data_IF_636192619630
#
_entry.id   IF_636192619630
#
_cell.length_a   1.000
_cell.length_b   1.000
_cell.length_c   1.000
_cell.angle_alpha   90.00
_cell.angle_beta   90.00
_cell.angle_gamma   90.00
#
_symmetry.space_group_name_H-M   'P 1'
#
loop_
_entity.id
_entity.type
_entity.pdbx_description
1 polymer ?
#
# COMPACT_ATOMS: atom_id res chain seq x y z
N UNK A 1 56.80 9.03 -45.13
CA UNK A 1 55.62 7.74 -44.91
C UNK A 1 55.60 7.03 -44.40
N UNK A 2 54.78 7.18 -43.87
CA UNK A 2 54.04 6.01 -42.82
C UNK A 2 54.49 4.86 -42.08
N UNK A 3 54.40 4.77 -41.16
CA UNK A 3 53.60 5.21 -40.12
C UNK A 3 53.19 4.33 -38.36
N UNK A 4 52.66 5.12 -37.61
CA UNK A 4 52.00 4.89 -35.94
C UNK A 4 52.40 3.31 -35.18
N UNK A 5 53.75 3.61 -34.32
CA UNK A 5 53.27 2.84 -33.20
C UNK A 5 53.04 3.09 -31.97
N UNK A 6 51.90 3.85 -31.22
CA UNK A 6 51.84 4.77 -30.03
C UNK A 6 51.00 3.11 -29.36
N UNK A 7 52.37 3.49 -28.23
CA UNK A 7 52.33 2.56 -27.45
C UNK A 7 51.41 3.58 -25.82
N UNK A 8 50.12 3.77 -25.71
CA UNK A 8 49.50 4.20 -24.93
C UNK A 8 49.75 3.33 -23.88
N UNK A 9 50.60 4.09 -22.57
CA UNK A 9 50.38 3.84 -20.89
C UNK A 9 48.60 4.02 -20.94
N UNK A 10 48.18 3.18 -20.29
CA UNK A 10 46.88 3.57 -19.82
C UNK A 10 46.86 2.47 -18.45
N UNK A 11 47.42 3.32 -17.54
CA UNK A 11 46.91 2.33 -16.13
C UNK A 11 45.63 3.03 -15.37
N UNK A 12 44.82 1.90 -15.83
CA UNK A 12 43.34 2.05 -15.66
C UNK A 12 42.91 1.24 -13.99
N UNK A 13 43.04 1.92 -13.09
CA UNK A 13 42.97 1.62 -11.55
C UNK A 13 41.58 1.65 -11.65
N UNK A 14 41.05 0.42 -11.61
CA UNK A 14 39.64 -0.55 -11.44
C UNK A 14 39.50 -0.42 -9.99
N UNK A 15 39.41 0.48 -9.26
CA UNK A 15 38.68 0.91 -8.04
C UNK A 15 37.44 0.02 -7.71
N UNK A 16 37.24 -1.22 -7.50
CA UNK A 16 36.40 -1.79 -7.56
C UNK A 16 35.79 -1.60 -5.96
N UNK A 17 35.39 -0.61 -5.75
CA UNK A 17 34.77 -0.53 -4.42
C UNK A 17 33.13 -1.41 -3.99
N UNK A 18 34.03 -2.25 -3.29
CA UNK A 18 32.40 -3.29 -2.71
C UNK A 18 31.76 -2.41 -2.05
N UNK A 19 31.07 -2.06 -2.06
CA UNK A 19 30.06 -1.08 -0.66
C UNK A 19 29.37 -2.66 -0.50
N UNK A 20 30.13 -3.01 0.42
CA UNK A 20 29.46 -4.21 1.51
C UNK A 20 28.53 -3.25 2.56
N UNK A 21 27.01 -3.20 2.01
CA UNK A 21 26.59 -2.86 2.48
C UNK A 21 25.49 -3.45 3.65
N UNK A 22 26.66 -3.94 5.10
CA UNK A 22 26.35 -4.39 5.69
C UNK A 22 24.96 -3.98 6.94
N UNK A 23 23.90 -4.75 6.03
CA UNK A 23 22.96 -4.88 6.93
C UNK A 23 22.92 -4.98 8.02
N UNK A 24 22.73 -4.15 9.07
CA UNK A 24 22.67 -4.70 10.64
C UNK A 24 22.08 -5.83 11.10
N UNK A 25 22.14 -6.91 11.81
CA UNK A 25 21.57 -8.00 12.30
C UNK A 25 19.63 -7.61 12.42
N UNK A 26 19.33 -6.46 13.21
CA UNK A 26 17.97 -6.09 13.18
C UNK A 26 17.56 -5.60 12.33
N UNK A 27 18.07 -5.48 10.53
CA UNK A 27 17.28 -4.98 9.63
C UNK A 27 16.95 -6.43 9.09
N UNK A 28 17.74 -7.02 9.36
CA UNK A 28 17.23 -8.66 8.62
C UNK A 28 16.13 -9.26 9.22
N UNK A 29 16.05 -9.27 10.66
CA UNK A 29 14.91 -9.84 11.86
C UNK A 29 13.47 -8.64 11.03
N UNK A 30 14.11 -7.73 11.02
CA UNK A 30 12.78 -6.31 10.38
C UNK A 30 12.07 -7.12 9.20
N UNK A 31 13.39 -7.29 8.28
CA UNK A 31 12.60 -7.73 7.15
C UNK A 31 11.65 -9.07 7.14
N UNK A 32 11.77 -9.89 8.11
CA UNK A 32 11.57 -11.73 8.16
C UNK A 32 9.87 -10.78 8.73
N UNK A 33 10.14 -10.42 9.93
CA UNK A 33 8.56 -9.48 10.43
C UNK A 33 7.77 -8.76 9.34
N UNK A 34 8.08 -7.85 8.65
CA UNK A 34 7.69 -7.19 7.88
C UNK A 34 6.66 -8.48 6.19
N UNK A 35 7.89 -9.27 5.86
CA UNK A 35 8.05 -10.31 5.02
C UNK A 35 6.33 -11.38 5.25
N UNK A 36 6.46 -11.77 6.16
CA UNK A 36 5.44 -12.64 7.32
C UNK A 36 3.87 -11.66 7.14
N UNK A 37 3.94 -10.64 7.76
CA UNK A 37 2.88 -9.85 7.88
C UNK A 37 2.07 -9.53 6.66
N UNK A 38 3.48 -9.31 5.69
CA UNK A 38 2.60 -8.71 3.91
C UNK A 38 2.22 -10.04 3.67
N UNK A 39 2.79 -10.82 3.80
CA UNK A 39 2.36 -12.82 3.03
C UNK A 39 1.20 -13.06 3.57
N UNK A 40 0.70 -12.66 4.86
CA UNK A 40 -0.46 -12.84 5.92
C UNK A 40 -1.68 -11.87 5.13
N UNK A 41 -1.23 -10.59 4.54
CA UNK A 41 -2.37 -9.32 4.27
C UNK A 41 -2.40 -9.97 2.55
N UNK A 42 -1.70 -10.20 2.10
CA UNK A 42 -2.04 -10.49 0.08
C UNK A 42 -1.00 -11.45 -0.10
N UNK A 43 -1.10 -12.36 -0.52
CA UNK A 43 -0.52 -13.48 -1.02
C UNK A 43 0.58 -13.37 -1.99
N UNK A 44 1.90 -13.64 -2.37
CA UNK A 44 2.77 -13.52 -3.17
C UNK A 44 2.12 -13.47 -4.82
N UNK A 45 1.09 -14.15 -5.21
CA UNK A 45 0.79 -14.64 -6.57
C UNK A 45 -0.25 -13.09 -6.48
N UNK A 46 -1.26 -12.47 -5.86
CA UNK A 46 -1.77 -11.45 -6.24
C UNK A 46 -0.80 -10.22 -6.26
N UNK A 47 0.20 -9.82 -5.52
CA UNK A 47 0.76 -9.13 -4.95
C UNK A 47 1.47 -8.95 -6.54
N UNK A 48 2.43 -9.90 -7.23
CA UNK A 48 3.31 -10.92 -8.37
C UNK A 48 1.54 -10.04 -10.16
N UNK A 49 0.55 -9.56 -9.48
CA UNK A 49 -0.30 -9.68 -10.27
C UNK A 49 -0.53 -8.15 -10.49
N UNK A 50 -0.55 -7.41 -9.13
CA UNK A 50 -0.23 -6.08 -9.38
C UNK A 50 1.11 -5.75 -9.83
N UNK A 51 2.09 -6.14 -9.63
CA UNK A 51 3.62 -5.84 -10.30
C UNK A 51 3.17 -5.90 -12.09
N UNK A 52 2.87 -6.57 -12.19
CA UNK A 52 2.75 -7.04 -13.76
C UNK A 52 1.55 -6.17 -14.35
N UNK A 53 1.06 -5.41 -13.41
CA UNK A 53 0.51 -4.20 -14.01
C UNK A 53 1.04 -2.99 -13.98
N UNK A 54 2.56 -2.85 -13.67
CA UNK A 54 3.01 -1.95 -13.46
C UNK A 54 2.34 -1.11 -12.28
N UNK A 55 2.17 -1.84 -11.04
CA UNK A 55 2.15 -1.43 -9.68
C UNK A 55 3.52 -0.95 -9.24
N UNK A 56 4.12 0.11 -8.70
CA UNK A 56 5.24 0.07 -8.04
C UNK A 56 4.89 -0.34 -6.06
N UNK A 57 5.80 -0.87 -5.76
CA UNK A 57 6.01 -1.39 -4.25
C UNK A 57 7.10 -0.13 -3.93
N UNK A 58 7.15 0.46 -2.61
CA UNK A 58 7.97 0.44 -1.98
C UNK A 58 8.00 -0.12 -0.87
N UNK A 59 9.35 -1.14 -0.94
CA UNK A 59 10.15 -2.05 0.15
C UNK A 59 11.05 -1.19 1.06
N UNK A 60 11.08 -1.57 2.02
CA UNK A 60 12.36 -1.46 2.86
C UNK A 60 11.30 -1.78 4.59
N UNK A 61 12.31 -1.47 5.92
CA UNK A 61 11.99 -1.68 6.68
C UNK A 61 12.17 -0.14 7.77
N UNK A 62 12.24 1.06 6.76
CA UNK A 62 11.90 2.22 7.43
C UNK A 62 11.19 3.17 6.56
N UNK A 63 9.94 2.64 6.83
CA UNK A 63 8.92 3.63 5.97
C UNK A 63 8.78 5.36 6.80
N UNK A 64 8.15 6.39 5.96
CA UNK A 64 8.13 7.46 6.73
C UNK A 64 7.02 7.17 7.67
N UNK A 65 6.83 8.11 8.78
CA UNK A 65 5.65 8.52 9.55
C UNK A 65 4.51 8.71 8.63
N UNK A 66 3.22 8.08 8.88
CA UNK A 66 2.45 8.34 8.03
C UNK A 66 0.80 8.55 8.81
N UNK A 67 0.68 9.60 9.09
CA UNK A 67 -0.78 9.94 10.08
C UNK A 67 -1.47 10.99 9.42
N UNK A 68 -3.17 11.29 9.21
CA UNK A 68 -3.86 11.94 9.19
C UNK A 68 -4.70 11.34 8.19
N UNK A 69 -5.72 12.54 7.66
CA UNK A 69 -6.44 11.95 6.61
C UNK A 69 -6.20 12.67 5.67
N UNK A 70 -6.52 12.03 3.87
CA UNK A 70 -5.50 12.34 2.85
C UNK A 70 -6.87 12.59 1.61
N UNK A 71 -7.34 13.41 1.01
CA UNK A 71 -8.53 13.27 0.25
C UNK A 71 -7.83 12.65 -1.26
N UNK A 72 -8.15 11.92 -1.91
CA UNK A 72 -7.57 11.59 -3.44
C UNK A 72 -8.14 11.98 -4.52
N UNK A 73 -8.30 12.89 -5.34
CA UNK A 73 -9.16 13.62 -6.04
C UNK A 73 -8.37 14.33 -7.44
N UNK A 74 -8.63 14.29 -8.32
CA UNK A 74 -9.78 13.22 -9.18
C UNK A 74 -9.17 11.87 -9.10
N UNK A 75 -9.62 10.68 -8.59
CA UNK A 75 -9.58 8.96 -8.35
C UNK A 75 -9.33 8.76 -10.02
N UNK A 76 -8.50 8.36 -10.82
CA UNK A 76 -8.49 7.74 -11.77
C UNK A 76 -8.11 6.60 -12.28
N UNK A 77 -8.63 5.61 -12.92
CA UNK A 77 -8.36 4.06 -13.42
C UNK A 77 -6.79 4.32 -14.53
N UNK A 78 -5.74 4.03 -13.90
CA UNK A 78 -4.57 3.83 -14.60
C UNK A 78 -4.60 2.39 -15.67
N UNK A 79 -4.61 1.34 -14.90
CA UNK A 79 -4.52 0.30 -15.50
C UNK A 79 -5.50 -0.83 -15.01
N UNK A 80 -5.70 -2.03 -15.37
CA UNK A 80 -6.09 -3.49 -14.97
C UNK A 80 -6.38 -4.30 -15.91
N UNK A 81 -6.14 -5.71 -15.75
CA UNK A 81 -6.64 -6.55 -16.30
C UNK A 81 -8.52 -6.88 -16.89
N UNK A 82 -9.27 -6.17 -16.40
CA UNK A 82 -10.50 -6.41 -16.56
C UNK A 82 -10.67 -5.75 -17.99
N UNK A 83 -11.26 -7.02 -18.58
CA UNK A 83 -11.09 -6.45 -20.14
C UNK A 83 -12.21 -5.31 -20.47
N UNK A 84 -13.30 -5.26 -19.42
CA UNK A 84 -14.46 -3.84 -19.55
C UNK A 84 -13.90 -2.62 -19.14
N UNK A 85 -12.80 -3.28 -18.44
CA UNK A 85 -12.40 -1.45 -17.83
C UNK A 85 -11.83 -0.72 -18.80
N UNK A 86 -11.49 0.62 -18.63
CA UNK A 86 -11.05 1.62 -19.62
C UNK A 86 -9.95 2.43 -18.70
N UNK A 87 -8.89 2.44 -19.44
CA UNK A 87 -7.98 3.59 -18.54
C UNK A 87 -8.29 4.77 -18.57
N UNK A 88 -8.07 5.95 -17.65
CA UNK A 88 -9.01 7.35 -17.74
C UNK A 88 -10.08 6.99 -17.31
N UNK A 89 -10.58 6.08 -17.00
CA UNK A 89 -12.06 6.10 -16.07
C UNK A 89 -11.66 6.69 -14.88
N UNK A 90 -13.26 7.67 -14.46
CA UNK A 90 -12.82 8.31 -12.98
C UNK A 90 -14.13 7.73 -12.09
N UNK A 91 -13.19 7.67 -11.26
CA UNK A 91 -13.94 7.04 -10.25
C UNK A 91 -14.71 8.23 -9.38
N UNK A 92 -15.26 7.90 -8.10
CA UNK A 92 -15.41 8.44 -7.04
C UNK A 92 -13.94 9.46 -6.75
N UNK A 93 -14.10 10.36 -5.70
CA UNK A 93 -12.93 10.86 -5.19
C UNK A 93 -12.92 10.22 -3.85
N UNK A 94 -11.58 9.81 -3.83
CA UNK A 94 -11.57 8.84 -2.16
C UNK A 94 -10.89 9.78 -1.52
N UNK A 95 -11.12 8.81 -0.10
CA UNK A 95 -10.03 9.74 1.15
C UNK A 95 -9.81 8.19 1.71
N UNK A 96 -8.73 8.42 2.06
CA UNK A 96 -8.03 7.67 3.25
C UNK A 96 -7.47 8.55 4.57
N UNK A 97 -7.67 7.58 5.86
CA UNK A 97 -7.16 7.95 7.51
C UNK A 97 -6.20 7.08 7.96
N UNK A 98 -5.02 7.39 8.21
CA UNK A 98 -4.12 6.28 8.54
C UNK A 98 -3.83 6.94 9.79
N UNK A 99 -3.65 5.95 10.99
CA UNK A 99 -2.84 6.23 12.12
C UNK A 99 -2.32 5.40 12.75
N UNK A 100 -1.75 5.14 14.16
CA UNK A 100 -1.54 4.00 14.57
C UNK A 100 -0.62 3.72 14.08
N UNK A 101 0.71 4.15 13.40
CA UNK A 101 1.58 3.42 12.84
C UNK A 101 2.46 2.85 13.82
N UNK A 102 2.60 2.03 14.04
CA UNK A 102 4.01 0.88 15.05
C UNK A 102 5.17 0.39 13.72
N UNK A 103 6.41 1.12 13.61
CA UNK A 103 7.50 0.83 13.49
C UNK A 103 8.61 -0.17 13.52
N UNK A 104 8.16 -0.79 14.64
CA UNK A 104 8.74 -2.42 15.18
C UNK A 104 7.53 -3.49 14.77
N UNK A 105 6.91 -3.38 14.34
CA UNK A 105 5.72 -4.50 13.66
C UNK A 105 5.46 -4.15 12.55
N UNK A 106 5.16 -3.23 11.73
CA UNK A 106 5.29 -2.61 10.26
C UNK A 106 3.55 -3.03 10.63
N UNK A 107 2.80 -2.12 11.37
CA UNK A 107 1.62 -1.96 11.50
C UNK A 107 1.05 -0.80 11.53
N UNK A 108 -0.32 -0.46 10.36
CA UNK A 108 -0.92 0.61 10.39
C UNK A 108 -1.82 1.12 10.41
N UNK A 109 -3.29 1.73 11.27
CA UNK A 109 -4.55 1.37 10.75
C UNK A 109 -5.00 2.25 9.13
N UNK A 110 -6.18 1.75 8.67
CA UNK A 110 -6.33 2.16 7.32
C UNK A 110 -7.94 1.86 7.41
N UNK A 111 -8.08 3.35 7.01
CA UNK A 111 -9.51 3.89 6.82
C UNK A 111 -9.33 4.39 5.48
N UNK A 112 -10.87 3.87 4.44
CA UNK A 112 -10.61 4.11 2.91
C UNK A 112 -12.30 4.06 2.97
N UNK A 113 -12.33 5.38 2.05
CA UNK A 113 -13.90 5.94 1.42
C UNK A 113 -13.67 5.30 -0.12
N UNK A 114 -14.77 5.26 -0.74
CA UNK A 114 -14.50 4.80 -2.15
C UNK A 114 -13.57 4.40 -3.23
N UNK A 115 -13.03 3.43 -2.25
CA UNK A 115 -12.10 2.51 -3.36
C UNK A 115 -12.80 1.19 -3.64
N UNK A 116 -13.58 0.95 -2.74
CA UNK A 116 -14.37 -0.38 -3.08
C UNK A 116 -15.91 0.07 -2.91
N UNK A 117 -16.35 0.43 -1.61
CA UNK A 117 -17.07 1.13 -1.91
C UNK A 117 -17.81 2.23 -0.93
N UNK A 118 -18.60 2.79 -0.31
CA UNK A 118 -18.89 4.06 0.44
C UNK A 118 -17.66 3.91 1.69
N UNK A 119 -17.62 2.66 2.06
CA UNK A 119 -16.86 2.41 3.60
C UNK A 119 -16.16 1.35 3.34
N UNK A 120 -14.37 1.58 3.13
CA UNK A 120 -14.12 0.16 3.47
C UNK A 120 -12.99 0.61 4.20
N UNK A 121 -12.85 -0.62 5.20
CA UNK A 121 -12.35 -0.80 6.53
C UNK A 121 -11.11 -2.00 6.48
N UNK A 122 -9.92 -1.79 6.60
CA UNK A 122 -8.72 -2.98 6.45
C UNK A 122 -8.49 -2.84 8.10
N UNK A 123 -8.75 -4.38 8.19
CA UNK A 123 -8.73 -5.76 9.52
C UNK A 123 -7.30 -5.70 9.86
N UNK A 124 -6.28 -6.11 9.08
CA UNK A 124 -5.12 -6.51 9.00
C UNK A 124 -4.01 -5.59 7.86
N UNK A 125 -2.95 -4.95 8.18
CA UNK A 125 -2.49 -4.03 7.40
C UNK A 125 -0.86 -4.18 7.65
N UNK A 126 -0.36 -3.88 6.80
CA UNK A 126 1.51 -3.15 7.43
C UNK A 126 2.25 -2.57 6.21
N UNK A 127 2.95 -1.65 6.48
CA UNK A 127 3.69 -0.56 6.52
C UNK A 127 4.71 -1.00 5.56
N UNK A 128 5.58 -0.96 4.54
CA UNK A 128 6.66 -0.82 4.06
C UNK A 128 7.53 0.45 3.68
N UNK A 129 8.71 0.90 3.64
CA UNK A 129 9.39 1.84 2.88
C UNK A 129 10.48 2.32 3.18
N UNK A 130 11.19 3.39 2.77
CA UNK A 130 12.56 4.13 2.93
C UNK A 130 12.73 5.08 3.02
N UNK A 131 12.84 6.20 3.68
CA UNK A 131 12.87 8.08 3.42
C UNK A 131 11.41 8.40 3.45
N UNK A 132 11.08 8.41 2.15
CA UNK A 132 9.63 9.76 2.42
C UNK A 132 8.89 8.49 1.12
N UNK A 133 9.04 7.23 1.16
CA UNK A 133 8.21 6.67 -0.03
C UNK A 133 7.65 5.34 1.17
N UNK A 134 6.66 4.91 0.92
CA UNK A 134 5.69 4.07 1.29
C UNK A 134 5.32 3.32 0.69
N UNK A 135 4.55 2.17 1.19
CA UNK A 135 3.50 1.30 0.28
C UNK A 135 2.70 0.50 2.08
N UNK A 136 1.38 0.92 1.71
CA UNK A 136 0.66 0.32 2.98
C UNK A 136 -0.19 -0.13 2.07
N UNK A 137 -0.26 -1.94 2.86
CA UNK A 137 -0.97 -3.26 2.16
C UNK A 137 -1.79 -3.32 3.44
N UNK A 138 -3.44 -3.82 2.92
CA UNK A 138 -4.84 -3.82 3.40
C UNK A 138 -5.24 -4.82 3.24
N UNK A 139 -5.93 -5.99 4.13
CA UNK A 139 -6.80 -6.79 3.89
C UNK A 139 -8.63 -6.60 4.05
N UNK A 140 -9.30 -6.20 3.48
CA UNK A 140 -10.44 -5.35 3.38
C UNK A 140 -11.69 -6.51 3.05
N UNK A 141 -12.65 -6.60 3.76
CA UNK A 141 -13.56 -7.57 3.57
C UNK A 141 -14.84 -6.76 3.24
N UNK A 142 -15.19 -6.85 2.33
CA UNK A 142 -16.50 -6.15 1.75
C UNK A 142 -17.77 -7.03 1.78
N UNK A 143 -19.16 -6.11 1.73
CA UNK A 143 -20.13 -6.94 1.95
C UNK A 143 -21.62 -6.11 1.35
N UNK A 144 -21.88 -6.44 0.19
CA UNK A 144 -23.14 -6.00 -0.81
C UNK A 144 -24.19 -6.77 -0.20
N UNK A 145 -25.27 -6.07 0.89
CA UNK A 145 -26.04 -7.30 0.90
C UNK A 145 -26.00 -8.81 1.60
N UNK A 146 -26.30 -9.69 1.37
CA UNK A 146 -25.77 -11.18 1.95
C UNK A 146 -24.37 -11.79 1.15
N UNK A 147 -24.09 -10.71 0.33
CA UNK A 147 -22.56 -11.31 -0.56
C UNK A 147 -21.66 -10.44 -0.12
N UNK A 148 -20.64 -11.38 0.19
CA UNK A 148 -18.98 -10.89 0.52
C UNK A 148 -18.17 -10.66 0.06
N UNK A 149 -16.61 -10.21 -0.15
CA UNK A 149 -15.52 -10.90 -0.45
C UNK A 149 -14.57 -10.02 0.43
N UNK A 150 -13.02 -10.86 -0.11
CA UNK A 150 -11.91 -10.69 0.70
C UNK A 150 -11.48 -9.84 -0.57
N UNK A 151 -10.53 -8.51 -0.46
CA UNK A 151 -10.30 -7.89 -1.55
C UNK A 151 -8.37 -7.54 -0.55
N UNK A 152 -7.35 -7.52 -1.44
CA UNK A 152 -6.16 -6.61 -1.25
C UNK A 152 -6.27 -5.34 -1.80
N UNK A 153 -5.85 -4.13 -0.59
CA UNK A 153 -5.87 -2.59 -0.65
C UNK A 153 -4.62 -2.41 -0.34
N UNK A 154 -4.00 -2.10 -1.64
CA UNK A 154 -2.11 -1.68 -1.11
C UNK A 154 -2.54 0.16 -2.13
N UNK A 155 -1.82 1.00 -1.29
CA UNK A 155 -1.21 2.26 -1.44
C UNK A 155 0.09 2.60 -1.33
N UNK A 156 1.05 2.60 -2.12
CA UNK A 156 1.94 3.14 -2.92
C UNK A 156 1.72 4.72 -3.06
N UNK A 157 3.11 5.61 -2.44
CA UNK A 157 2.77 7.14 -2.53
C UNK A 157 4.41 7.55 -1.65
N UNK A 158 4.50 8.59 -2.10
CA UNK A 158 5.62 9.72 -1.59
C UNK A 158 5.42 10.56 -0.33
N UNK A 159 5.42 10.58 0.91
CA UNK A 159 5.60 11.77 1.53
C UNK A 159 5.85 13.80 1.99
N UNK A 160 5.10 14.44 1.25
CA UNK A 160 5.96 15.60 1.08
C UNK A 160 6.31 16.37 2.17
N UNK A 161 7.04 16.89 2.11
CA UNK A 161 7.28 18.21 2.97
C UNK A 161 6.30 19.23 3.82
N UNK A 162 5.52 18.97 2.99
CA UNK A 162 3.99 20.06 3.36
C UNK A 162 2.83 18.87 3.87
N UNK A 163 3.66 17.69 4.31
CA UNK A 163 2.22 17.02 5.08
C UNK A 163 1.69 16.37 4.06
N UNK A 164 1.63 16.26 2.42
CA UNK A 164 0.38 15.85 2.01
C UNK A 164 1.06 14.57 1.20
N UNK A 165 0.55 13.67 0.57
CA UNK A 165 0.53 12.67 0.18
C UNK A 165 0.84 13.30 -1.65
N UNK A 166 1.93 12.62 -2.37
CA UNK A 166 2.19 12.44 -3.67
C UNK A 166 2.50 11.54 -4.11
N UNK A 167 2.39 11.64 -5.67
CA UNK A 167 1.75 10.39 -6.44
C UNK A 167 1.75 9.21 -6.03
N UNK A 168 0.35 9.23 -5.10
CA UNK A 168 -0.40 8.46 -4.77
C UNK A 168 -0.93 7.41 -5.98
N UNK A 169 -0.79 6.26 -5.84
CA UNK A 169 -1.51 4.81 -6.86
C UNK A 169 -1.83 3.80 -5.66
N UNK A 170 -3.33 3.85 -6.58
CA UNK A 170 -4.07 2.55 -5.35
C UNK A 170 -3.96 1.37 -6.15
N UNK A 171 -3.84 0.42 -5.83
CA UNK A 171 -4.24 -1.12 -6.18
C UNK A 171 -5.72 -1.53 -5.11
N UNK A 172 -6.77 -2.74 -6.27
CA UNK A 172 -7.28 -3.08 -5.14
C UNK A 172 -6.85 -4.92 -6.33
N UNK A 173 -7.36 -6.03 -5.78
CA UNK A 173 -7.27 -7.03 -6.36
C UNK A 173 -7.97 -7.92 -5.50
N UNK A 174 -8.70 -8.76 -6.34
CA UNK A 174 -9.31 -9.81 -5.19
C UNK A 174 -8.95 -10.45 -5.04
N UNK A 175 -9.08 -11.07 -4.00
CA UNK A 175 -8.55 -12.84 -3.14
C UNK A 175 -9.45 -13.40 -3.01
N UNK A 176 -11.01 -13.57 -2.29
CA UNK A 176 -11.57 -14.37 -2.82
C UNK A 176 -12.58 -14.03 -3.07
N UNK A 177 -13.77 -14.48 -3.73
CA UNK A 177 -14.97 -13.71 -4.17
C UNK A 177 -15.92 -14.82 -4.04
N UNK A 178 -15.70 -16.17 -3.41
CA UNK A 178 -16.52 -17.28 -3.13
C UNK A 178 -17.88 -17.05 -2.79
N UNK A 179 -18.49 -15.98 -2.20
CA UNK A 179 -19.27 -15.56 -1.71
C UNK A 179 -19.92 -14.10 -2.30
N UNK A 180 -19.24 -13.55 -3.54
CA UNK A 180 -19.24 -12.41 -3.95
C UNK A 180 -20.30 -12.47 -5.19
N UNK A 181 -21.40 -13.29 -5.12
CA UNK A 181 -22.43 -13.21 -5.70
C UNK A 181 -22.25 -12.40 -7.10
N UNK A 182 -21.35 -12.20 -7.52
CA UNK A 182 -21.42 -11.45 -9.14
C UNK A 182 -21.46 -10.14 -8.82
N UNK A 183 -21.51 -9.15 -7.23
CA UNK A 183 -21.32 -7.96 -7.03
C UNK A 183 -19.70 -7.02 -7.28
N UNK A 184 -18.72 -8.24 -7.56
CA UNK A 184 -17.40 -7.77 -7.25
C UNK A 184 -16.72 -8.31 -8.71
N UNK A 185 -15.81 -8.00 -8.89
CA UNK A 185 -14.99 -8.38 -9.92
C UNK A 185 -14.35 -9.66 -9.38
N UNK A 186 -13.83 -10.81 -10.48
CA UNK A 186 -13.52 -12.17 -10.03
C UNK A 186 -12.21 -12.00 -9.39
N UNK A 187 -11.93 -13.71 -8.67
CA UNK A 187 -10.85 -13.53 -8.08
C UNK A 187 -9.80 -13.39 -9.16
N UNK A 188 -8.28 -12.70 -8.73
CA UNK A 188 -6.97 -12.15 -9.14
C UNK A 188 -7.40 -11.25 -10.35
N UNK A 189 -8.69 -10.80 -10.49
CA UNK A 189 -9.12 -9.68 -11.36
C UNK A 189 -8.43 -7.94 -10.29
N UNK A 190 -7.60 -6.98 -10.91
CA UNK A 190 -7.12 -6.30 -10.21
C UNK A 190 -7.07 -4.94 -10.75
N UNK A 191 -7.45 -3.84 -10.66
CA UNK A 191 -7.10 -2.15 -11.04
C UNK A 191 -6.40 -1.46 -10.23
N UNK A 192 -5.29 -0.67 -11.03
CA UNK A 192 -4.72 0.45 -10.66
C UNK A 192 -5.68 1.71 -10.86
N UNK A 193 -5.72 2.46 -9.73
CA UNK A 193 -6.07 3.89 -9.93
C UNK A 193 -4.66 4.50 -8.88
N UNK A 194 -4.66 6.35 -9.54
CA UNK A 194 -4.32 7.19 -8.85
C UNK A 194 -4.57 8.59 -8.62
N UNK A 195 -4.30 9.45 -8.13
CA UNK A 195 -4.25 10.97 -7.78
C UNK A 195 -3.64 11.98 -9.22
N UNK A 196 -4.74 11.99 -9.94
CA UNK A 196 -4.20 12.93 -11.57
C UNK A 196 -3.91 14.00 -10.94
N UNK A 197 -3.82 14.33 -10.00
CA UNK A 197 -3.21 16.01 -10.18
C UNK A 197 -1.76 15.47 -9.32
N UNK A 198 -1.14 14.36 -8.38
CA UNK A 198 -0.41 13.98 -8.21
C UNK A 198 -0.44 14.00 -6.57
N UNK A 199 -1.33 14.98 -6.20
CA UNK A 199 -1.45 15.43 -4.45
C UNK A 199 -2.57 15.17 -3.98
N UNK A 200 -2.22 14.19 -3.17
CA UNK A 200 -3.57 14.00 -1.96
C UNK A 200 -3.60 14.87 -1.07
N UNK A 201 -4.48 15.98 -0.84
CA UNK A 201 -4.31 16.84 0.30
C UNK A 201 -4.55 16.72 1.86
N UNK A 202 -3.96 16.66 2.41
CA UNK A 202 -3.53 16.46 4.07
C UNK A 202 -5.43 17.48 3.98
N UNK A 203 -6.41 16.25 4.67
CA UNK A 203 -7.56 17.31 4.86
C UNK A 203 -8.15 17.14 6.36
N UNK A 204 -6.82 16.45 7.44
CA UNK A 204 -7.41 17.14 8.66
C UNK A 204 -6.60 15.73 9.33
N UNK A 205 -6.67 15.49 10.64
CA UNK A 205 -5.75 14.65 11.81
C UNK A 205 -6.52 13.53 11.80
N UNK A 206 -6.12 12.09 11.70
CA UNK A 206 -6.37 11.42 11.82
C UNK A 206 -6.78 11.30 13.53
N UNK A 207 -8.18 10.93 13.86
CA UNK A 207 -8.63 10.35 14.96
C UNK A 207 -7.65 9.16 15.48
N UNK A 208 -7.08 9.54 16.74
CA UNK A 208 -6.49 8.56 17.43
C UNK A 208 -7.19 7.89 18.10
N UNK A 209 -7.32 6.44 17.40
CA UNK A 209 -8.22 5.28 18.32
C UNK A 209 -6.94 4.95 19.44
N UNK A 210 -6.38 5.66 19.67
CA UNK A 210 -5.22 5.76 21.45
C UNK A 210 -6.42 5.82 22.17
N UNK A 211 -6.67 4.34 22.49
CA UNK A 211 -6.72 4.00 24.11
C UNK A 211 -6.89 5.08 25.52
N UNK A 212 -7.71 5.79 25.56
CA UNK A 212 -8.08 5.90 26.84
C UNK A 212 -8.44 4.47 27.33
N UNK A 213 -7.44 3.52 27.42
CA UNK A 213 -7.72 2.02 28.50
C UNK A 213 -7.00 2.36 30.21
N UNK A 214 -7.85 3.08 30.94
CA UNK A 214 -7.29 2.64 32.72
C UNK A 214 -7.70 1.08 32.11
N UNK A 215 -6.35 0.80 32.81
CA UNK A 215 -6.13 -0.74 33.03
C UNK A 215 -6.91 -2.27 33.00
N UNK A 216 -7.85 -2.16 31.92
CA UNK A 216 -8.44 -3.64 31.35
C UNK A 216 -7.86 -3.83 29.86
N UNK A 217 -7.54 -4.84 29.60
CA UNK A 217 -7.30 -5.64 27.90
C UNK A 217 -8.40 -6.15 27.47
N UNK A 218 -8.93 -5.33 26.53
CA UNK A 218 -10.33 -6.15 25.92
C UNK A 218 -10.03 -6.50 24.56
N UNK A 219 -9.79 -8.05 24.09
CA UNK A 219 -9.53 -8.16 22.99
C UNK A 219 -10.28 -7.65 21.32
N UNK A 220 -9.05 -7.78 20.21
CA UNK A 220 -9.75 -6.83 19.32
C UNK A 220 -11.22 -7.58 18.43
N UNK A 221 -11.53 -8.77 19.26
CA UNK A 221 -12.72 -9.63 18.57
C UNK A 221 -13.96 -9.44 18.55
N UNK A 222 -14.18 -7.74 19.55
CA UNK A 222 -15.14 -7.00 20.15
C UNK A 222 -15.53 -6.10 19.03
N UNK A 223 -14.59 -5.38 18.05
CA UNK A 223 -15.51 -4.26 17.07
C UNK A 223 -15.90 -4.67 16.10
N UNK A 224 -15.95 -5.87 15.77
CA UNK A 224 -16.74 -6.04 14.41
C UNK A 224 -18.13 -6.64 14.75
N UNK A 225 -18.63 -6.18 15.85
CA UNK A 225 -19.95 -6.45 15.93
C UNK A 225 -21.12 -5.21 16.17
N UNK A 226 -19.95 -3.95 16.61
CA UNK A 226 -20.88 -2.95 16.62
C UNK A 226 -21.35 -1.93 15.60
N UNK A 227 -20.55 -2.20 14.36
CA UNK A 227 -20.17 -1.73 12.81
C UNK A 227 -21.45 -2.54 12.25
N UNK A 228 -21.95 -3.60 12.24
CA UNK A 228 -22.59 -4.11 11.60
C UNK A 228 -23.92 -4.16 12.18
N UNK A 229 -24.72 -3.37 13.23
CA UNK A 229 -25.55 -2.83 13.63
C UNK A 229 -25.99 -1.28 13.67
N UNK A 230 -26.42 -0.97 12.50
CA UNK A 230 -27.55 0.27 12.32
C UNK A 230 -27.96 -0.15 10.67
N UNK A 231 -29.06 -0.08 10.78
CA UNK A 231 -30.43 -0.26 9.55
C UNK A 231 -30.32 1.15 10.20
#
# INVERSE_FOLDING_TARGET
>A
MKGLLKITLTALLFSFILISCDKDGNEIEDEKILTERIEDIIPKQYLDTLKKLDFVIHSGVKPPTVEGKFAIKPHILDTSNIASDRPGHRFQDAKIELSGQNNKDFSILLYGENFIHNRDTSITTAISGTDNKFTIYGKVKSTVGSTSAIIGMIISAELGNDGNIKNCKTGIIMIDDSKGGGNFISNGQARIAFDSDFISERIGDSKSMAKTIGNNRVPLSNWLLETSGLD
#
